data_IF_557044111940
#
_entry.id   IF_557044111940
#
_cell.length_a   1.000
_cell.length_b   1.000
_cell.length_c   1.000
_cell.angle_alpha   90.00
_cell.angle_beta   90.00
_cell.angle_gamma   90.00
#
_symmetry.space_group_name_H-M   'P 1'
#
loop_
_entity.id
_entity.type
_entity.pdbx_description
1 polymer ?
#
# COMPACT_ATOMS: atom_id res chain seq x y z
N UNK A 1 13.47 20.45 -8.20
CA UNK A 1 12.39 20.17 -7.52
C UNK A 1 13.22 19.34 -6.10
N UNK A 2 12.33 19.86 -5.01
CA UNK A 2 13.15 19.97 -3.77
C UNK A 2 13.06 18.53 -3.11
N UNK A 3 13.89 17.18 -3.40
CA UNK A 3 13.44 16.11 -2.39
C UNK A 3 13.68 16.11 -0.74
N UNK A 4 14.89 17.09 -0.31
CA UNK A 4 15.09 17.72 0.42
C UNK A 4 13.62 17.48 1.41
N UNK A 5 12.84 18.55 1.48
CA UNK A 5 11.68 18.81 1.90
C UNK A 5 10.62 18.25 1.57
N UNK A 6 10.37 17.61 0.65
CA UNK A 6 9.84 15.85 1.14
C UNK A 6 10.19 15.12 1.56
N UNK A 7 11.12 14.79 1.90
CA UNK A 7 11.81 14.35 2.58
C UNK A 7 12.07 14.31 3.70
N UNK A 8 12.27 15.22 4.65
CA UNK A 8 11.90 15.42 5.78
C UNK A 8 10.62 15.72 6.61
N UNK A 9 9.25 15.69 5.50
CA UNK A 9 8.07 15.58 5.81
C UNK A 9 7.43 14.68 5.42
N UNK A 10 8.12 13.38 5.64
CA UNK A 10 8.05 11.77 5.59
C UNK A 10 8.87 11.57 6.78
N UNK A 11 9.47 12.09 7.30
CA UNK A 11 10.61 11.34 8.56
C UNK A 11 10.06 11.63 9.54
N UNK A 12 9.31 12.73 9.63
CA UNK A 12 9.09 13.33 11.13
C UNK A 12 7.57 13.44 11.08
N UNK A 13 6.95 13.89 12.15
CA UNK A 13 6.09 14.83 12.33
C UNK A 13 6.33 16.54 12.41
N UNK A 14 5.59 17.04 11.56
CA UNK A 14 6.12 18.27 11.08
C UNK A 14 6.11 19.50 12.15
N UNK A 15 7.01 20.15 12.10
CA UNK A 15 6.82 21.15 13.33
C UNK A 15 6.62 22.52 12.63
N UNK A 16 6.40 23.80 13.59
CA UNK A 16 5.76 24.89 12.46
C UNK A 16 6.84 25.14 11.43
N UNK A 17 7.92 24.98 11.77
CA UNK A 17 8.78 25.55 10.72
C UNK A 17 8.69 24.91 9.51
N UNK A 18 8.90 23.31 10.08
CA UNK A 18 8.56 22.51 8.48
C UNK A 18 7.39 22.66 7.62
N UNK A 19 6.02 23.21 8.33
CA UNK A 19 4.82 23.55 8.11
C UNK A 19 4.75 24.56 7.45
N UNK A 20 5.67 25.80 7.76
CA UNK A 20 5.78 27.27 7.01
C UNK A 20 6.51 26.69 5.70
N UNK A 21 7.67 25.79 5.60
CA UNK A 21 7.80 25.65 4.08
C UNK A 21 7.62 24.68 3.87
N UNK A 22 6.52 23.60 3.91
CA UNK A 22 4.87 22.87 3.19
C UNK A 22 4.67 23.54 2.44
N UNK A 23 4.55 24.84 2.67
CA UNK A 23 3.02 25.74 1.78
C UNK A 23 4.20 26.28 0.28
N UNK A 24 5.90 25.65 0.60
CA UNK A 24 6.49 26.26 -1.14
C UNK A 24 6.00 25.01 -2.08
N UNK A 25 5.63 23.99 -1.13
CA UNK A 25 5.32 22.92 -2.13
C UNK A 25 3.65 22.84 -2.43
N UNK A 26 3.27 23.58 -1.92
CA UNK A 26 1.30 24.01 -2.02
C UNK A 26 0.70 23.03 -1.00
N UNK A 27 1.23 22.73 -0.17
CA UNK A 27 0.57 21.83 1.15
C UNK A 27 -0.12 22.87 1.27
N UNK A 28 -1.38 22.19 2.31
CA UNK A 28 -2.83 23.16 2.26
C UNK A 28 -1.94 23.24 4.35
N UNK A 29 -2.39 24.49 4.82
CA UNK A 29 -2.15 24.74 6.19
C UNK A 29 -2.49 24.19 6.97
N UNK A 30 -1.94 23.96 8.21
CA UNK A 30 -2.04 22.69 9.32
C UNK A 30 -1.87 23.11 11.04
N UNK A 31 -2.58 22.80 11.56
CA UNK A 31 -1.74 22.86 12.69
C UNK A 31 -0.72 22.18 13.55
N UNK A 32 0.54 21.78 14.12
CA UNK A 32 1.66 21.20 13.70
C UNK A 32 1.14 19.92 15.10
N UNK A 33 0.07 20.67 15.65
CA UNK A 33 -0.70 19.58 17.09
C UNK A 33 -1.38 18.28 16.21
N UNK A 34 -2.26 18.80 15.35
CA UNK A 34 -3.34 17.96 14.44
C UNK A 34 -2.49 17.06 13.78
N UNK A 35 -1.77 17.51 13.14
CA UNK A 35 -0.60 16.62 12.32
C UNK A 35 0.59 15.88 13.02
N UNK A 36 1.01 16.05 14.28
CA UNK A 36 1.31 14.79 14.97
C UNK A 36 0.50 13.67 15.30
N UNK A 37 -0.74 14.18 15.64
CA UNK A 37 -1.40 13.16 15.56
C UNK A 37 -2.38 12.27 14.02
N UNK A 38 -2.10 12.92 13.45
CA UNK A 38 -2.60 12.21 12.24
C UNK A 38 -1.31 11.90 11.27
N UNK A 39 -0.13 11.94 11.86
CA UNK A 39 0.49 11.27 11.42
C UNK A 39 0.92 10.40 11.84
N UNK A 40 0.93 9.70 13.38
CA UNK A 40 0.70 8.62 14.32
C UNK A 40 -0.01 8.00 13.46
N UNK A 41 -1.59 8.80 13.27
CA UNK A 41 -2.57 7.56 12.82
C UNK A 41 -2.22 7.02 11.17
N UNK A 42 -1.90 7.22 10.22
CA UNK A 42 -1.68 7.47 9.10
C UNK A 42 -0.28 6.54 8.76
N UNK A 43 1.10 7.14 9.22
CA UNK A 43 2.14 6.37 9.13
C UNK A 43 2.68 5.02 10.36
N UNK A 44 2.22 5.43 11.52
CA UNK A 44 2.91 4.50 12.52
C UNK A 44 1.23 3.10 12.37
N UNK A 45 0.14 3.58 12.20
CA UNK A 45 -0.96 2.20 12.86
C UNK A 45 -1.53 2.01 11.04
N UNK A 46 -1.64 2.70 9.99
CA UNK A 46 -2.10 2.68 8.75
C UNK A 46 -1.44 2.40 8.04
N UNK A 47 -0.85 2.53 7.34
CA UNK A 47 0.08 2.94 5.83
C UNK A 47 1.91 3.34 6.37
N UNK A 48 2.62 2.25 6.99
CA UNK A 48 3.57 2.60 7.07
C UNK A 48 4.47 2.81 5.86
N UNK A 49 5.64 3.89 6.26
CA UNK A 49 5.70 3.98 4.52
C UNK A 49 7.33 3.15 4.26
N UNK A 50 7.44 2.00 4.05
CA UNK A 50 8.60 1.14 3.71
C UNK A 50 8.28 0.78 2.48
N UNK A 51 9.31 0.36 1.53
CA UNK A 51 9.35 -0.06 0.31
C UNK A 51 9.41 -1.89 0.52
N UNK A 52 9.60 -2.71 1.30
CA UNK A 52 9.29 -4.32 1.21
C UNK A 52 7.99 -4.38 2.06
N UNK A 53 7.17 -3.50 2.89
CA UNK A 53 5.36 -3.59 3.29
C UNK A 53 4.94 -3.72 1.64
N UNK A 54 5.50 -3.43 0.16
CA UNK A 54 4.80 -3.19 -0.82
C UNK A 54 5.38 -4.60 -1.68
N UNK A 55 6.90 -4.26 -1.77
CA UNK A 55 7.58 -4.90 -2.83
C UNK A 55 7.66 -6.43 -2.44
N UNK A 56 7.57 -6.69 -0.66
CA UNK A 56 8.24 -8.27 -0.19
C UNK A 56 6.90 -9.12 -0.37
N UNK A 57 7.44 -10.39 -0.61
CA UNK A 57 6.09 -11.63 -0.02
C UNK A 57 5.85 -11.65 0.66
N UNK A 58 6.46 -11.14 1.98
CA UNK A 58 6.18 -10.81 3.62
C UNK A 58 4.88 -10.05 3.87
N UNK A 59 5.21 -9.15 2.74
CA UNK A 59 4.39 -7.81 3.73
C UNK A 59 4.92 -7.40 4.24
N UNK A 60 5.95 -7.47 4.95
CA UNK A 60 6.36 -7.00 6.31
C UNK A 60 7.47 -5.65 5.96
N UNK A 61 8.25 -5.09 7.01
CA UNK A 61 8.77 -4.17 6.91
C UNK A 61 10.37 -4.48 7.67
N UNK A 62 11.51 -4.51 6.58
CA UNK A 62 12.95 -4.50 7.11
C UNK A 62 13.33 -5.85 6.57
N UNK A 63 12.86 -5.83 5.13
CA UNK A 63 12.96 -7.45 4.48
C UNK A 63 14.37 -7.25 4.07
N UNK A 64 15.06 -8.48 3.01
CA UNK A 64 15.91 -8.20 2.28
C UNK A 64 16.41 -6.85 1.73
N UNK A 65 14.98 -6.47 0.76
CA UNK A 65 15.19 -5.33 -0.13
C UNK A 65 15.84 -4.30 0.31
N UNK A 66 15.27 -4.20 2.14
CA UNK A 66 15.73 -2.85 2.88
C UNK A 66 17.36 -3.04 3.02
N UNK A 67 17.62 -4.16 3.51
CA UNK A 67 19.10 -4.49 3.46
C UNK A 67 20.39 -4.25 2.19
N UNK A 68 19.43 -4.55 1.15
CA UNK A 68 20.17 -4.05 -0.08
C UNK A 68 20.28 -2.73 -0.39
N UNK A 69 19.12 -1.80 0.19
CA UNK A 69 18.93 -0.54 0.57
C UNK A 69 19.83 0.40 1.08
N UNK A 70 20.12 -0.53 2.55
CA UNK A 70 21.29 0.18 3.53
C UNK A 70 23.04 -0.05 3.03
N UNK A 71 22.79 -1.00 2.20
CA UNK A 71 24.18 -1.37 1.68
C UNK A 71 24.44 -0.50 0.59
N UNK A 72 23.64 0.06 -0.12
CA UNK A 72 24.16 1.38 -1.33
C UNK A 72 24.10 1.97 -0.37
N UNK A 73 22.84 2.55 0.56
CA UNK A 73 23.27 3.69 1.39
C UNK A 73 24.92 3.78 1.98
N UNK A 74 25.42 3.04 2.63
CA UNK A 74 27.00 2.27 3.06
C UNK A 74 27.89 2.71 1.91
N UNK A 75 27.76 2.12 0.87
CA UNK A 75 28.50 2.23 -0.45
C UNK A 75 28.81 3.38 -1.03
N UNK A 76 27.79 4.33 -0.53
CA UNK A 76 27.97 5.69 -0.95
C UNK A 76 28.31 6.47 -0.11
N UNK A 77 28.66 6.01 1.37
CA UNK A 77 28.68 7.66 2.81
C UNK A 77 27.44 7.96 3.01
N UNK A 78 26.35 7.64 2.22
CA UNK A 78 24.85 8.30 2.81
C UNK A 78 24.73 7.32 4.34
N UNK A 79 24.89 8.36 5.13
CA UNK A 79 24.43 8.85 6.35
C UNK A 79 23.85 9.48 7.43
N UNK A 80 22.43 9.57 6.44
CA UNK A 80 21.28 10.45 7.28
C UNK A 80 21.82 10.30 8.93
N UNK A 81 21.27 11.58 9.72
CA UNK A 81 21.20 10.63 11.38
C UNK A 81 19.81 10.21 11.15
N UNK A 82 18.72 10.05 10.77
CA UNK A 82 17.58 9.32 10.74
C UNK A 82 17.58 8.02 10.34
N UNK A 83 18.96 7.91 9.62
CA UNK A 83 19.04 6.14 9.39
C UNK A 83 18.64 5.09 10.78
N UNK A 84 19.40 6.09 11.75
CA UNK A 84 19.57 5.06 13.22
C UNK A 84 17.57 5.43 14.13
N UNK A 85 16.89 6.42 13.44
CA UNK A 85 15.55 6.66 13.79
C UNK A 85 14.35 6.28 12.96
N UNK A 86 14.65 5.90 11.67
CA UNK A 86 13.43 5.17 11.69
C UNK A 86 13.90 3.57 11.42
N UNK A 87 12.70 2.36 11.15
CA UNK A 87 13.09 1.14 10.96
C UNK A 87 13.49 0.16 10.24
N UNK A 88 13.66 0.95 8.86
CA UNK A 88 14.45 0.14 7.84
C UNK A 88 15.29 1.22 7.35
N UNK A 89 15.94 1.12 5.88
CA UNK A 89 16.54 2.00 5.14
C UNK A 89 15.74 2.06 3.78
N UNK A 90 14.92 1.51 3.50
CA UNK A 90 13.72 1.76 2.36
C UNK A 90 12.79 2.33 2.76
N UNK A 91 12.55 3.46 3.84
CA UNK A 91 11.80 4.29 4.16
C UNK A 91 11.59 5.28 3.15
N UNK A 92 10.31 5.63 3.32
CA UNK A 92 10.06 6.79 1.80
C UNK A 92 10.93 7.99 2.10
N UNK A 93 11.16 8.69 3.27
CA UNK A 93 11.99 10.02 3.25
C UNK A 93 13.21 9.74 3.20
N UNK A 94 14.08 8.52 3.74
CA UNK A 94 15.40 8.47 3.57
C UNK A 94 15.67 8.11 1.91
N UNK A 95 14.82 7.59 0.85
CA UNK A 95 15.23 6.89 -0.06
C UNK A 95 14.95 8.72 -1.19
N UNK A 96 14.12 9.51 -0.45
CA UNK A 96 13.63 10.85 -1.03
C UNK A 96 15.46 11.94 -1.07
N UNK A 97 15.54 12.06 0.38
CA UNK A 97 16.98 12.32 0.49
C UNK A 97 17.95 11.73 -0.24
N UNK A 98 18.22 10.15 -0.68
CA UNK A 98 19.55 10.12 -1.63
C UNK A 98 18.90 9.88 -3.16
N UNK A 99 17.99 10.70 -3.34
CA UNK A 99 17.65 10.76 -4.66
C UNK A 99 17.78 12.14 -5.00
N UNK A 100 17.91 12.86 -3.70
CA UNK A 100 17.96 14.61 -3.91
C UNK A 100 19.89 14.84 -4.39
N UNK A 101 20.57 13.37 -3.74
CA UNK A 101 22.37 13.72 -4.24
C UNK A 101 22.06 12.95 -5.65
N UNK A 102 21.34 13.18 -6.54
CA UNK A 102 21.45 12.84 -7.77
C UNK A 102 21.49 11.43 -8.60
N UNK A 103 21.36 10.24 -7.25
CA UNK A 103 21.51 9.31 -7.52
C UNK A 103 20.25 8.17 -8.06
N UNK A 104 19.22 8.80 -9.11
CA UNK A 104 17.90 7.88 -9.64
C UNK A 104 17.81 6.90 -9.75
N UNK A 105 19.19 6.11 -10.33
CA UNK A 105 18.97 4.97 -11.03
C UNK A 105 19.54 3.99 -10.86
N UNK A 106 19.31 4.19 -8.97
CA UNK A 106 20.19 2.92 -8.45
C UNK A 106 19.13 2.52 -7.02
N UNK A 107 18.76 3.55 -6.70
CA UNK A 107 17.48 2.96 -6.06
C UNK A 107 15.64 2.51 -6.85
N UNK A 108 15.55 1.14 -6.26
CA UNK A 108 14.40 0.45 -6.46
C UNK A 108 12.88 1.04 -6.05
N UNK A 109 12.27 1.94 -6.47
CA UNK A 109 11.54 3.49 -6.66
C UNK A 109 9.75 3.23 -6.67
N UNK A 110 9.97 1.54 -7.25
CA UNK A 110 8.53 1.42 -8.17
C UNK A 110 7.51 1.36 -7.73
N UNK A 111 7.77 1.01 -6.18
CA UNK A 111 7.10 1.00 -4.93
C UNK A 111 6.31 2.34 -4.48
N UNK A 112 6.73 3.30 -4.60
CA UNK A 112 6.67 4.48 -4.19
C UNK A 112 5.24 5.05 -4.66
N UNK A 113 4.85 5.26 -5.79
CA UNK A 113 3.76 5.81 -6.53
C UNK A 113 2.48 4.77 -5.53
N UNK A 114 2.84 3.49 -5.12
CA UNK A 114 2.04 2.70 -4.74
C UNK A 114 1.41 2.91 -3.66
N UNK A 115 3.26 3.17 -2.58
CA UNK A 115 2.76 4.02 -1.16
C UNK A 115 1.70 5.08 -1.00
N UNK A 116 2.12 6.26 -1.79
CA UNK A 116 1.59 7.29 -2.17
C UNK A 116 -0.29 7.24 -2.50
N UNK A 117 0.01 6.21 -3.14
CA UNK A 117 -1.66 5.81 -3.54
C UNK A 117 -2.22 5.05 -2.31
N UNK A 118 -1.60 4.76 -1.70
CA UNK A 118 -2.39 3.49 -0.46
C UNK A 118 -2.34 4.93 0.89
N UNK A 119 -2.03 6.33 0.91
CA UNK A 119 -2.35 7.10 1.62
C UNK A 119 -2.72 8.02 0.70
N UNK A 120 -3.41 8.39 -0.18
CA UNK A 120 -4.56 9.01 -0.69
C UNK A 120 -5.52 8.35 -0.45
N UNK A 121 -5.99 7.15 -0.63
CA UNK A 121 -6.81 6.28 -0.08
C UNK A 121 -7.28 5.73 1.05
N UNK A 122 -6.55 5.92 1.91
CA UNK A 122 -6.68 6.35 3.23
C UNK A 122 -7.77 6.93 4.10
N UNK A 123 -8.70 6.38 4.49
CA UNK A 123 -9.68 7.23 5.07
C UNK A 123 -9.71 8.11 6.18
N UNK A 124 -8.56 7.96 7.09
CA UNK A 124 -8.18 8.48 7.92
C UNK A 124 -7.23 9.93 7.86
N UNK A 125 -5.95 9.64 6.82
CA UNK A 125 -5.68 10.53 5.84
C UNK A 125 -5.66 11.71 5.76
N UNK A 126 -6.20 12.87 6.83
CA UNK A 126 -6.42 14.32 6.88
C UNK A 126 -5.17 14.85 5.12
N UNK A 127 -6.19 16.12 5.05
CA UNK A 127 -5.92 16.98 3.47
C UNK A 127 -4.26 16.96 3.49
N UNK A 128 -3.53 17.24 4.58
CA UNK A 128 -2.70 17.70 4.28
C UNK A 128 -1.56 16.08 3.95
N UNK A 129 -1.65 15.26 4.56
CA UNK A 129 -0.93 13.90 4.28
C UNK A 129 -1.25 13.61 2.93
N UNK A 130 -2.57 13.35 2.24
CA UNK A 130 -3.30 13.17 1.16
C UNK A 130 -2.37 14.20 0.04
N UNK A 131 -2.17 15.43 0.24
CA UNK A 131 -1.78 16.64 -0.56
C UNK A 131 0.25 16.48 -0.58
N UNK A 132 0.43 15.80 0.30
CA UNK A 132 2.10 15.16 0.50
C UNK A 132 2.13 14.20 -0.36
N UNK A 133 1.32 12.95 -0.34
CA UNK A 133 1.16 11.65 -1.29
C UNK A 133 1.73 12.02 -2.74
N UNK A 134 0.46 12.95 -2.74
CA UNK A 134 0.31 13.67 -4.21
C UNK A 134 1.34 14.21 -4.78
N UNK A 135 1.89 15.39 -3.81
CA UNK A 135 2.99 16.35 -4.21
C UNK A 135 4.67 14.85 -4.36
N UNK A 136 4.61 14.18 -3.75
CA UNK A 136 5.74 13.44 -3.92
C UNK A 136 5.55 12.22 -4.71
N UNK A 137 3.98 11.57 -5.28
CA UNK A 137 3.92 11.04 -6.31
C UNK A 137 4.18 11.74 -7.82
N UNK A 138 3.69 13.28 -7.67
CA UNK A 138 4.08 14.18 -9.14
C UNK A 138 5.78 14.31 -9.30
N UNK A 139 6.15 14.16 -7.89
CA UNK A 139 7.72 14.28 -7.99
C UNK A 139 8.97 13.03 -8.63
N UNK A 140 8.06 12.09 -8.34
CA UNK A 140 8.67 10.52 -8.38
C UNK A 140 8.43 10.43 -10.25
N UNK A 141 7.52 10.57 -10.15
CA UNK A 141 6.49 10.55 -11.88
C UNK A 141 7.83 11.23 -13.23
N UNK A 142 8.10 12.35 -12.37
CA UNK A 142 8.76 13.22 -13.42
C UNK A 142 10.24 12.87 -13.38
N UNK A 143 10.88 11.66 -12.68
CA UNK A 143 11.99 10.98 -13.03
C UNK A 143 11.74 9.93 -14.11
N UNK A 144 12.98 10.65 -15.12
CA UNK A 144 12.64 9.92 -16.80
C UNK A 144 13.30 8.70 -17.10
N UNK A 145 14.21 8.34 -16.00
CA UNK A 145 15.23 7.03 -15.74
C UNK A 145 14.97 6.09 -14.34
N UNK A 146 13.63 5.70 -14.23
CA UNK A 146 13.23 4.79 -12.76
C UNK A 146 13.84 3.33 -12.98
N UNK A 147 14.61 2.90 -11.81
CA UNK A 147 15.17 1.59 -12.32
C UNK A 147 14.44 0.41 -11.29
N UNK A 148 13.68 0.02 -12.61
CA UNK A 148 12.90 -1.34 -12.28
C UNK A 148 13.93 -2.46 -12.18
N UNK A 149 14.41 -2.59 -11.27
CA UNK A 149 14.93 -3.83 -10.50
C UNK A 149 14.15 -4.91 -10.06
N UNK A 150 12.67 -4.33 -9.85
CA UNK A 150 11.91 -5.11 -9.30
C UNK A 150 11.74 -6.55 -10.46
N UNK A 151 12.18 -7.36 -9.68
CA UNK A 151 12.08 -8.78 -10.45
C UNK A 151 10.17 -9.33 -10.37
N UNK A 152 10.24 -9.19 -11.25
CA UNK A 152 8.69 -9.78 -11.78
C UNK A 152 8.76 -11.72 -11.06
N UNK A 153 9.09 -11.77 -9.80
CA UNK A 153 9.67 -13.23 -9.05
C UNK A 153 8.42 -13.42 -8.41
N UNK A 154 7.98 -11.88 -7.79
CA UNK A 154 6.42 -12.52 -6.60
C UNK A 154 5.95 -13.56 -7.43
N UNK A 155 6.10 -14.82 -7.08
CA UNK A 155 5.04 -16.52 -7.53
C UNK A 155 3.87 -15.23 -7.58
N UNK A 156 3.40 -15.71 -9.27
CA UNK A 156 2.12 -15.69 -9.18
C UNK A 156 0.95 -16.32 -8.07
N UNK A 157 0.97 -15.92 -6.95
CA UNK A 157 0.28 -16.83 -5.63
C UNK A 157 -0.64 -17.74 -6.14
N UNK A 158 -0.41 -18.55 -7.09
CA UNK A 158 -1.21 -19.91 -7.90
C UNK A 158 -1.53 -20.35 -6.14
N UNK A 159 -2.89 -20.01 -5.50
CA UNK A 159 -3.36 -21.41 -5.15
C UNK A 159 -3.63 -22.49 -5.81
N UNK A 160 -2.83 -23.53 -5.22
CA UNK A 160 -2.48 -25.00 -6.08
C UNK A 160 -3.91 -25.71 -6.03
N UNK A 161 -3.98 -25.70 -7.54
CA UNK A 161 -5.25 -26.36 -7.95
C UNK A 161 -5.43 -27.81 -7.55
N UNK A 162 -4.29 -28.39 -6.35
CA UNK A 162 -4.57 -29.98 -5.68
C UNK A 162 -5.30 -30.03 -4.63
N UNK A 163 -7.04 -29.83 -5.03
CA UNK A 163 -7.60 -30.60 -3.87
C UNK A 163 -7.97 -29.84 -2.35
N UNK A 164 -7.10 -29.39 -2.39
CA UNK A 164 -7.19 -28.88 -0.69
C UNK A 164 -8.05 -27.27 -0.61
N UNK A 165 -8.74 -27.64 -0.15
CA UNK A 165 -9.67 -25.87 0.57
C UNK A 165 -8.58 -24.93 0.60
N UNK A 166 -8.98 -23.86 -0.09
CA UNK A 166 -7.86 -22.62 0.39
C UNK A 166 -8.26 -22.33 2.24
N UNK A 167 -7.45 -22.10 2.86
CA UNK A 167 -7.66 -21.60 3.86
C UNK A 167 -7.64 -20.26 3.65
N UNK A 168 -8.73 -19.67 4.94
CA UNK A 168 -8.75 -18.36 5.36
C UNK A 168 -7.51 -17.68 4.95
N UNK A 169 -6.68 -18.37 5.69
CA UNK A 169 -5.62 -17.60 6.31
C UNK A 169 -5.01 -17.10 4.54
N UNK A 170 -5.13 -18.16 4.04
CA UNK A 170 -4.22 -17.67 3.09
C UNK A 170 -4.51 -16.96 1.76
N UNK A 171 -5.90 -16.43 2.14
CA UNK A 171 -6.85 -15.49 1.48
C UNK A 171 -6.28 -14.31 1.87
N UNK A 172 -6.21 -14.17 3.63
CA UNK A 172 -6.16 -13.17 4.08
C UNK A 172 -4.70 -12.31 3.76
N UNK A 173 -3.73 -13.58 3.88
CA UNK A 173 -2.40 -13.06 3.45
C UNK A 173 -2.17 -12.34 1.71
N UNK A 174 -2.81 -12.99 0.96
CA UNK A 174 -2.92 -12.90 -0.35
C UNK A 174 -3.38 -11.20 -0.51
N UNK A 175 -4.60 -11.00 0.27
CA UNK A 175 -4.95 -9.80 0.20
C UNK A 175 -4.29 -8.94 1.01
N UNK A 176 -3.59 -9.06 2.32
CA UNK A 176 -2.27 -8.13 2.70
C UNK A 176 -1.40 -7.68 2.33
N UNK A 177 -0.92 -8.69 1.70
CA UNK A 177 0.52 -8.33 1.03
C UNK A 177 0.16 -7.75 -0.53
N UNK A 178 0.72 -6.59 -0.59
CA UNK A 178 0.24 -5.71 -1.82
C UNK A 178 1.37 -6.79 -3.26
N UNK A 179 2.54 -7.11 -3.31
CA UNK A 179 3.09 -7.52 -3.67
C UNK A 179 2.31 -9.17 -4.45
N UNK A 180 1.34 -9.50 -3.98
CA UNK A 180 0.03 -10.48 -4.70
C UNK A 180 -1.19 -9.74 -5.25
N UNK A 181 -1.35 -8.98 -4.60
CA UNK A 181 -2.83 -8.61 -4.67
C UNK A 181 -3.00 -7.39 -5.52
N UNK A 182 -1.57 -6.55 -5.44
CA UNK A 182 -1.81 -5.19 -6.21
C UNK A 182 -2.06 -4.07 -5.61
N UNK A 183 -2.74 -3.82 -4.24
CA UNK A 183 -3.60 -3.30 -3.74
C UNK A 183 -2.80 -3.26 -1.97
N UNK A 184 -2.81 -2.15 -1.22
CA UNK A 184 -2.92 -2.10 0.33
C UNK A 184 -4.03 -1.47 0.82
N UNK A 185 -4.45 -2.70 1.83
CA UNK A 185 -5.53 -2.77 2.68
C UNK A 185 -5.22 -2.28 4.25
N UNK A 186 -5.22 -1.06 4.53
CA UNK A 186 -4.58 -0.48 6.24
C UNK A 186 -5.94 -1.22 6.62
N UNK A 187 -5.57 -0.71 8.32
CA UNK A 187 -6.98 -1.08 9.18
C UNK A 187 -8.04 -0.52 9.08
N UNK A 188 -7.67 1.43 8.93
CA UNK A 188 -8.70 1.86 8.85
C UNK A 188 -9.62 1.53 8.08
N UNK A 189 -8.62 1.15 6.39
CA UNK A 189 -10.10 0.38 5.29
C UNK A 189 -10.76 -0.65 5.94
N UNK A 190 -10.05 -1.58 5.86
CA UNK A 190 -10.63 -2.70 7.06
C UNK A 190 -11.87 -2.84 7.75
N UNK A 191 -11.77 -1.41 8.28
CA UNK A 191 -13.25 -1.29 9.28
C UNK A 191 -13.88 -0.46 9.01
N UNK A 192 -14.07 0.03 7.55
CA UNK A 192 -14.60 1.02 6.90
C UNK A 192 -15.48 -0.52 6.48
N UNK A 193 -14.80 -1.32 5.32
CA UNK A 193 -15.35 -2.46 4.91
C UNK A 193 -16.98 -3.08 5.68
N UNK A 194 -16.04 -3.02 6.70
CA UNK A 194 -16.72 -3.54 8.23
C UNK A 194 -17.96 -3.07 8.40
N UNK A 195 -17.55 -1.72 8.47
CA UNK A 195 -18.87 -0.45 9.13
C UNK A 195 -20.30 -0.49 7.87
N UNK A 196 -19.76 -0.51 6.43
CA UNK A 196 -20.25 -0.66 5.05
C UNK A 196 -21.23 -2.14 5.17
N UNK A 197 -20.34 -3.42 5.53
CA UNK A 197 -21.28 -4.40 6.05
C UNK A 197 -22.37 -4.36 7.41
N UNK A 198 -22.20 -3.46 8.12
CA UNK A 198 -22.76 -3.38 9.45
C UNK A 198 -22.45 -4.13 10.54
N UNK A 199 -21.18 -4.32 10.39
CA UNK A 199 -19.71 -5.66 11.02
C UNK A 199 -19.78 -4.57 12.39
N UNK A 200 -19.38 -4.72 13.13
CA UNK A 200 -18.42 -4.41 14.31
C UNK A 200 -16.94 -5.03 14.47
N UNK A 201 -16.36 -4.58 14.19
CA UNK A 201 -14.77 -5.48 14.30
C UNK A 201 -14.07 -4.70 15.50
N UNK A 202 -13.08 -5.73 16.40
CA UNK A 202 -11.91 -5.45 17.57
C UNK A 202 -11.20 -4.53 17.12
N UNK A 203 -10.38 -3.63 18.07
CA UNK A 203 -8.94 -2.99 18.03
C UNK A 203 -8.38 -4.24 17.65
N UNK A 204 -7.22 -3.93 16.91
CA UNK A 204 -6.34 -5.10 16.91
C UNK A 204 -4.91 -4.88 15.59
N UNK A 205 -4.36 -5.84 15.18
CA UNK A 205 -3.42 -5.37 14.35
C UNK A 205 -3.82 -5.47 13.02
N UNK A 206 -3.08 -5.19 11.30
CA UNK A 206 -3.81 -5.15 10.33
C UNK A 206 -4.37 -6.73 9.93
N UNK A 207 -3.43 -7.53 10.35
CA UNK A 207 -3.53 -8.88 10.18
C UNK A 207 -5.31 -9.58 11.18
N UNK A 208 -5.28 -9.39 12.54
CA UNK A 208 -6.21 -9.49 13.12
C UNK A 208 -7.54 -9.31 12.64
N UNK A 209 -7.42 -7.78 11.89
CA UNK A 209 -8.77 -6.77 11.60
C UNK A 209 -9.20 -7.58 10.59
N UNK A 210 -8.47 -8.23 9.34
CA UNK A 210 -8.74 -9.00 8.60
C UNK A 210 -9.43 -10.30 8.89
N UNK A 211 -8.60 -10.44 9.07
CA UNK A 211 -8.98 -12.05 9.71
C UNK A 211 -10.85 -12.36 10.61
N UNK A 212 -10.86 -11.06 11.25
CA UNK A 212 -12.46 -10.86 12.33
C UNK A 212 -12.85 -10.28 11.00
N UNK A 213 -13.37 -9.56 9.68
CA UNK A 213 -13.69 -9.16 8.92
C UNK A 213 -14.18 -10.20 8.52
N UNK A 214 -13.05 -11.42 8.00
CA UNK A 214 -13.90 -12.06 7.21
C UNK A 214 -14.61 -13.33 7.84
N UNK A 215 -13.96 -13.76 9.13
CA UNK A 215 -15.41 -14.25 9.78
C UNK A 215 -16.16 -13.63 9.88
N UNK A 216 -16.62 -12.99 10.65
CA UNK A 216 -18.01 -11.68 11.23
C UNK A 216 -18.80 -11.97 9.70
N UNK A 217 -18.18 -11.94 8.67
CA UNK A 217 -18.81 -11.89 7.17
C UNK A 217 -19.42 -13.12 6.71
N UNK A 218 -18.61 -14.02 7.25
CA UNK A 218 -18.69 -15.41 6.84
C UNK A 218 -20.68 -15.67 8.26
N UNK A 219 -20.29 -15.45 9.46
CA UNK A 219 -21.38 -16.07 10.42
C UNK A 219 -22.60 -15.13 10.15
N UNK A 220 -21.89 -13.44 9.59
CA UNK A 220 -23.47 -12.37 9.86
C UNK A 220 -24.18 -12.92 8.06
N UNK A 221 -23.79 -14.04 7.02
CA UNK A 221 -23.91 -14.66 5.97
C UNK A 221 -23.48 -13.16 4.60
N UNK A 222 -22.53 -12.49 5.05
CA UNK A 222 -22.73 -11.44 4.50
C UNK A 222 -21.01 -11.58 3.54
N UNK A 223 -20.70 -12.67 2.70
CA UNK A 223 -19.61 -12.79 2.16
C UNK A 223 -19.50 -12.08 0.84
N UNK A 224 -20.82 -12.21 0.28
CA UNK A 224 -21.20 -11.54 -1.26
C UNK A 224 -20.96 -10.37 -1.21
N UNK A 225 -21.35 -10.09 -0.25
CA UNK A 225 -20.83 -8.29 0.08
C UNK A 225 -19.71 -7.45 0.08
N UNK A 226 -19.00 -8.90 1.16
CA UNK A 226 -17.43 -8.34 1.23
C UNK A 226 -16.65 -8.77 0.15
N UNK A 227 -16.91 -9.95 -0.71
CA UNK A 227 -16.53 -9.91 -1.91
C UNK A 227 -16.76 -8.37 -2.78
N UNK A 228 -18.12 -8.32 -2.92
CA UNK A 228 -18.42 -6.41 -3.94
C UNK A 228 -17.50 -5.50 -3.39
N UNK A 229 -17.32 -5.31 -1.97
CA UNK A 229 -16.60 -4.36 -1.56
C UNK A 229 -15.11 -4.39 -1.67
N UNK A 230 -14.34 -5.76 -1.60
CA UNK A 230 -13.36 -6.16 -2.35
C UNK A 230 -12.81 -5.87 -3.64
N UNK A 231 -13.83 -6.25 -4.54
CA UNK A 231 -13.99 -6.00 -6.14
C UNK A 231 -14.05 -4.48 -6.59
N UNK A 232 -14.62 -3.54 -5.40
CA UNK A 232 -14.54 -1.97 -5.78
C UNK A 232 -13.38 -1.76 -5.20
N UNK A 233 -12.44 -2.30 -4.49
CA UNK A 233 -10.95 -1.43 -4.16
C UNK A 233 -10.34 -2.40 -5.34
N UNK A 234 -10.34 -3.39 -5.59
CA UNK A 234 -9.30 -3.57 -6.69
C UNK A 234 -9.24 -3.17 -8.16
N UNK A 235 -10.54 -2.45 -8.44
CA UNK A 235 -10.96 -1.75 -9.16
C UNK A 235 -10.60 -0.27 -9.39
N UNK A 236 -10.71 0.44 -8.18
CA UNK A 236 -10.49 1.47 -7.61
C UNK A 236 -8.87 1.55 -7.85
N UNK A 237 -8.40 0.91 -7.67
CA UNK A 237 -6.53 0.65 -7.56
C UNK A 237 -5.79 0.29 -9.18
N UNK A 238 -7.01 -0.50 -9.83
CA UNK A 238 -6.61 -0.51 -11.29
C UNK A 238 -6.87 0.53 -12.18
N UNK A 239 -7.87 1.09 -11.90
CA UNK A 239 -8.10 2.12 -12.76
C UNK A 239 -6.68 3.41 -12.46
N UNK A 240 -6.68 3.67 -11.17
CA UNK A 240 -5.27 4.38 -11.40
C UNK A 240 -4.00 4.01 -11.76
N UNK A 241 -3.85 2.80 -11.80
CA UNK A 241 -2.86 2.07 -12.70
C UNK A 241 -2.47 2.25 -13.81
N UNK A 242 -3.71 2.14 -14.65
CA UNK A 242 -4.47 2.81 -16.05
C UNK A 242 -4.00 4.20 -16.17
N UNK A 243 -4.58 5.05 -15.44
CA UNK A 243 -4.03 6.22 -15.76
C UNK A 243 -2.75 6.63 -15.54
N UNK A 244 -1.73 5.96 -14.55
CA UNK A 244 -0.41 6.23 -14.72
C UNK A 244 0.25 5.74 -16.22
N UNK A 245 -0.36 4.71 -16.65
CA UNK A 245 0.81 3.96 -17.71
C UNK A 245 -0.15 4.75 -18.91
N UNK A 246 -1.00 5.65 -18.89
CA UNK A 246 -1.18 6.35 -19.99
C UNK A 246 -0.81 7.74 -19.76
N UNK A 247 -0.87 8.19 -18.43
CA UNK A 247 -0.24 9.91 -18.05
C UNK A 247 1.10 9.60 -17.97
N UNK A 248 1.99 8.78 -17.97
CA UNK A 248 3.39 8.68 -17.29
C UNK A 248 4.32 7.70 -18.28
N UNK A 249 4.85 7.98 -19.77
CA UNK A 249 4.89 6.82 -20.72
C UNK A 249 5.84 5.82 -19.71
N UNK A 250 6.97 6.73 -19.50
CA UNK A 250 8.23 5.89 -18.99
C UNK A 250 7.27 4.97 -17.59
N UNK A 251 6.24 4.88 -17.34
CA UNK A 251 6.47 4.32 -16.09
C UNK A 251 5.55 3.25 -16.25
N UNK A 252 5.13 3.17 -17.72
CA UNK A 252 4.49 2.11 -18.11
C UNK A 252 4.54 0.70 -17.46
N UNK A 253 5.86 0.27 -17.56
CA UNK A 253 6.24 -1.31 -17.30
C UNK A 253 5.85 -1.41 -16.01
N UNK A 254 6.00 -0.71 -14.43
CA UNK A 254 5.76 -0.46 -13.38
C UNK A 254 4.30 -0.54 -12.94
N UNK A 255 3.36 0.51 -13.90
CA UNK A 255 1.87 -0.14 -13.77
C UNK A 255 1.80 -0.94 -14.45
N UNK A 256 1.85 -1.90 -15.36
CA UNK A 256 1.40 -3.06 -16.00
C UNK A 256 1.38 -4.19 -14.64
N UNK A 257 3.16 -3.73 -14.00
CA UNK A 257 3.25 -5.39 -13.18
C UNK A 257 1.89 -4.72 -12.20
N UNK A 258 1.90 -3.71 -11.66
CA UNK A 258 0.53 -3.20 -10.70
C UNK A 258 -0.20 -4.17 -11.10
N UNK A 259 -0.86 -3.52 -12.55
CA UNK A 259 -2.50 -4.12 -13.02
C UNK A 259 -1.89 -5.55 -13.30
N UNK A 260 -1.10 -6.17 -13.32
CA UNK A 260 -1.04 -8.27 -13.63
C UNK A 260 -1.54 -8.64 -12.01
N UNK A 261 -1.04 -7.74 -10.66
CA UNK A 261 -1.70 -7.83 -9.84
C UNK A 261 -3.00 -7.76 -9.42
N UNK A 262 -3.45 -6.85 -9.53
CA UNK A 262 -4.64 -6.20 -9.08
C UNK A 262 -5.29 -7.76 -10.12
N UNK A 263 -5.14 -7.53 -11.16
CA UNK A 263 -6.07 -8.37 -12.19
C UNK A 263 -6.07 -10.72 -11.67
N UNK A 264 -4.80 -10.81 -10.95
CA UNK A 264 -4.87 -11.71 -10.26
C UNK A 264 -5.81 -11.84 -8.89
N UNK A 265 -5.89 -10.50 -7.96
CA UNK A 265 -7.04 -10.31 -7.19
C UNK A 265 -8.16 -10.59 -7.57
N UNK A 266 -8.47 -9.52 -8.65
CA UNK A 266 -9.74 -9.74 -9.11
C UNK A 266 -10.06 -11.51 -9.75
N UNK A 267 -9.06 -12.42 -9.84
CA UNK A 267 -9.44 -13.32 -10.72
C UNK A 267 -9.87 -14.47 -8.92
N UNK A 268 -9.11 -13.65 -8.25
CA UNK A 268 -9.51 -14.65 -6.86
C UNK A 268 -11.01 -14.41 -6.34
N UNK A 269 -11.14 -13.30 -6.31
CA UNK A 269 -12.74 -12.74 -5.93
C UNK A 269 -13.78 -13.72 -6.84
N UNK A 270 -13.21 -13.60 -7.91
CA UNK A 270 -14.26 -14.22 -9.24
C UNK A 270 -14.34 -16.00 -8.44
N UNK A 271 -13.37 -16.43 -7.89
CA UNK A 271 -13.20 -17.98 -7.59
C UNK A 271 -14.24 -18.20 -6.26
N UNK A 272 -13.81 -16.90 -5.24
CA UNK A 272 -14.29 -16.94 -4.03
C UNK A 272 -16.15 -17.25 -4.29
N UNK A 273 -16.69 -16.15 -5.48
CA UNK A 273 -18.04 -16.05 -5.04
C UNK A 273 -18.38 -17.40 -6.13
N UNK A 274 -17.93 -18.03 -7.03
CA UNK A 274 -18.39 -19.18 -7.21
C UNK A 274 -18.58 -20.41 -6.53
N UNK A 275 -17.48 -20.40 -5.35
CA UNK A 275 -17.63 -21.11 -4.30
C UNK A 275 -18.77 -21.06 -3.15
N UNK A 276 -18.88 -19.94 -3.27
CA UNK A 276 -19.80 -19.47 -1.97
C UNK A 276 -21.59 -19.67 -2.86
N UNK A 277 -21.51 -19.64 -3.85
CA UNK A 277 -22.80 -19.65 -4.75
C UNK A 277 -22.94 -21.32 -4.91
N UNK A 278 -21.72 -22.42 -4.49
CA UNK A 278 -21.69 -23.88 -4.67
C UNK A 278 -22.42 -24.01 -3.79
N UNK A 279 -21.92 -23.66 -2.51
CA UNK A 279 -22.38 -24.16 -1.17
C UNK A 279 -23.53 -23.73 -0.73
N UNK A 280 -24.44 -22.89 -1.87
CA UNK A 280 -25.89 -23.19 -1.34
C UNK A 280 -26.62 -23.85 -1.81
N UNK A 281 -27.19 -24.85 -0.68
CA UNK A 281 -28.42 -25.82 -1.29
C UNK A 281 -29.24 -25.45 -2.31
N UNK A 282 -29.10 -26.64 -3.59
CA UNK A 282 -29.99 -26.68 -4.27
C UNK A 282 -31.64 -26.10 -3.57
N UNK A 283 -32.17 -25.40 -3.50
CA UNK A 283 -32.94 -25.06 -3.02
C UNK A 283 -33.93 -25.81 -3.14
N UNK A 284 -34.92 -26.82 -2.48
CA UNK A 284 -36.56 -27.46 -2.75
C UNK A 284 -37.00 -26.92 -3.64
N UNK A 285 -37.09 -27.56 -5.13
CA UNK A 285 -38.05 -27.87 -5.72
C UNK A 285 -39.09 -28.54 -5.86
N UNK A 286 -39.17 -29.00 -4.75
CA UNK A 286 -40.37 -29.81 -3.88
C UNK A 286 -41.17 -29.16 -3.38
N UNK A 287 -42.56 -28.42 -3.88
CA UNK A 287 -43.96 -29.04 -3.87
C UNK A 287 -44.76 -27.72 -4.18
#
# INVERSE_FOLDING_TARGET
>A
MKFELLSSLWLHEPDAALIARAAELGLPAAEPLELAAAYADVFLLNVPPYGTVFSDDSGEMNGPAAQDTAALFAAHGYQPPELSEVGAADHVGLMLGFLEEGRIGELEIGWMPVCCLAIKREPTAGKFYKALAFKTQEAIFKLQTPNFKFQINSPIFQFSNSQSELSLRDLIRFFLTPAYCGLFLSRARLGQMALALGLRLPFGSRWEVAEWLFESAGEAGKVNELIGELENEVQAWAAEYRRWAENYPAWRPMAETWLARTSAAQRQLTTMRLTVQADLPEGDCHL
#
